data_IF_067581041686
#
_entry.id   IF_067581041686
#
_cell.length_a   1.000
_cell.length_b   1.000
_cell.length_c   1.000
_cell.angle_alpha   90.00
_cell.angle_beta   90.00
_cell.angle_gamma   90.00
#
_symmetry.space_group_name_H-M   'P 1'
#
loop_
_entity.id
_entity.type
_entity.pdbx_description
1 polymer ?
#
# COMPACT_ATOMS: atom_id res chain seq x y z
N UNK A 1 -9.13 5.71 14.34
CA UNK A 1 -8.54 4.18 14.19
C UNK A 1 -7.22 4.25 13.32
N UNK A 2 -6.26 3.72 13.65
CA UNK A 2 -5.03 3.99 13.13
C UNK A 2 -4.95 2.43 13.14
N UNK A 3 -4.67 2.08 11.43
CA UNK A 3 -4.50 1.03 10.68
C UNK A 3 -3.08 0.82 10.56
N UNK A 4 -2.16 -0.01 11.30
CA UNK A 4 -0.54 -0.23 10.78
C UNK A 4 -0.39 -1.32 9.67
N UNK A 5 0.56 -1.26 8.37
CA UNK A 5 0.59 -2.38 7.56
C UNK A 5 1.81 -2.44 7.45
N UNK A 6 2.46 -3.88 7.19
CA UNK A 6 3.87 -3.63 6.84
C UNK A 6 3.84 -5.09 6.07
N UNK A 7 4.46 -5.14 4.85
CA UNK A 7 4.95 -6.66 3.97
C UNK A 7 6.09 -6.64 3.50
N UNK A 8 6.34 -7.41 2.80
CA UNK A 8 7.25 -8.15 2.11
C UNK A 8 6.69 -9.03 0.83
N UNK A 9 8.00 -8.78 -0.11
CA UNK A 9 7.59 -10.04 -1.47
C UNK A 9 8.52 -10.26 -1.92
N UNK A 10 9.19 -11.37 -2.37
CA UNK A 10 10.04 -12.04 -2.24
C UNK A 10 9.27 -12.97 -3.57
N UNK A 11 9.59 -12.53 -5.35
CA UNK A 11 9.39 -13.14 -6.07
C UNK A 11 10.23 -14.49 -6.44
N UNK A 12 9.08 -15.30 -6.98
CA UNK A 12 8.16 -15.31 -7.70
C UNK A 12 7.12 -15.89 -6.63
N UNK A 13 7.28 -16.28 -5.57
CA UNK A 13 6.20 -17.03 -4.40
C UNK A 13 6.15 -16.89 -3.32
N UNK A 14 6.76 -15.88 -2.73
CA UNK A 14 6.56 -15.49 -1.40
C UNK A 14 6.19 -14.23 -0.88
N UNK A 15 5.18 -14.10 0.12
CA UNK A 15 4.83 -12.73 0.46
C UNK A 15 4.09 -12.85 1.82
N UNK A 16 4.91 -12.09 2.64
CA UNK A 16 4.19 -11.32 4.19
C UNK A 16 3.46 -10.19 4.07
N UNK A 17 2.48 -10.22 5.20
CA UNK A 17 2.15 -8.99 5.76
C UNK A 17 1.48 -8.74 7.54
N UNK A 18 1.74 -7.97 7.72
CA UNK A 18 1.55 -7.54 9.11
C UNK A 18 0.32 -6.15 9.29
N UNK A 19 -0.75 -6.94 10.01
CA UNK A 19 -1.43 -5.78 10.46
C UNK A 19 -1.79 -5.44 11.69
N UNK A 20 -1.61 -4.20 12.20
CA UNK A 20 -1.86 -3.51 13.85
C UNK A 20 -3.60 -2.90 13.70
N UNK A 21 -3.98 -2.63 14.49
CA UNK A 21 -5.33 -1.74 13.98
C UNK A 21 -5.27 -1.27 16.18
N UNK A 22 -5.04 -0.21 15.90
CA UNK A 22 -4.76 0.66 17.07
C UNK A 22 -6.46 0.86 18.44
N UNK A 23 -5.81 0.14 19.54
CA UNK A 23 -6.90 -0.45 20.21
C UNK A 23 -7.19 -2.32 20.34
N UNK A 24 -6.47 -2.67 19.40
CA UNK A 24 -6.50 -4.44 19.30
C UNK A 24 -5.18 -4.68 19.90
N UNK A 25 -4.87 -5.24 20.73
CA UNK A 25 -3.06 -5.36 21.08
C UNK A 25 -2.71 -6.74 20.58
N UNK A 26 -3.70 -7.51 19.45
CA UNK A 26 -3.48 -8.80 18.53
C UNK A 26 -2.75 -8.40 17.13
N UNK A 27 -1.75 -8.80 16.50
CA UNK A 27 -1.21 -8.28 14.96
C UNK A 27 -1.73 -9.71 14.58
N UNK A 28 -2.85 -9.29 13.37
CA UNK A 28 -2.81 -10.16 12.22
C UNK A 28 -1.30 -10.12 11.50
N UNK A 29 -0.91 -11.24 11.29
CA UNK A 29 0.07 -11.71 10.31
C UNK A 29 -0.43 -13.19 9.00
N UNK A 30 -0.72 -12.57 7.50
CA UNK A 30 -0.68 -13.52 6.38
C UNK A 30 0.74 -13.60 6.02
N UNK A 31 1.07 -14.74 5.93
CA UNK A 31 2.04 -15.62 4.95
C UNK A 31 1.88 -16.59 3.64
N UNK A 32 2.19 -16.67 2.71
CA UNK A 32 2.18 -17.25 1.53
C UNK A 32 3.61 -17.61 1.19
N UNK A 33 3.66 -18.70 0.87
CA UNK A 33 4.86 -19.49 0.28
C UNK A 33 4.24 -20.15 -0.92
N UNK A 34 4.47 -19.86 -2.51
CA UNK A 34 3.98 -20.95 -3.24
C UNK A 34 2.18 -21.05 -3.15
N UNK A 35 1.79 -21.92 -3.13
CA UNK A 35 0.24 -22.37 -2.83
C UNK A 35 -0.22 -22.49 -1.55
N UNK A 36 0.40 -21.97 -0.72
CA UNK A 36 0.30 -22.24 1.30
C UNK A 36 0.53 -21.03 1.79
N UNK A 37 -0.92 -20.67 2.28
CA UNK A 37 -0.99 -19.74 2.90
C UNK A 37 -1.02 -19.77 4.52
N UNK A 38 -0.72 -19.42 5.72
CA UNK A 38 -0.72 -18.90 7.06
C UNK A 38 -1.35 -17.85 7.43
N UNK A 39 -2.08 -18.21 8.51
CA UNK A 39 -2.42 -16.85 9.15
C UNK A 39 -2.17 -17.25 10.75
N UNK A 40 -1.81 -15.85 11.30
CA UNK A 40 -1.23 -15.98 12.45
C UNK A 40 -2.00 -14.71 13.07
N UNK A 41 -2.92 -14.77 14.19
CA UNK A 41 -3.66 -14.12 15.35
C UNK A 41 -3.23 -13.96 16.59
N UNK A 42 -2.21 -13.23 17.37
CA UNK A 42 -0.90 -13.69 18.18
C UNK A 42 -0.62 -14.51 18.53
N UNK A 43 -0.96 -15.70 19.11
CA UNK A 43 -0.05 -16.70 19.62
C UNK A 43 -0.68 -18.66 18.42
N UNK A 44 -2.04 -17.69 18.46
CA UNK A 44 -2.50 -18.66 17.53
C UNK A 44 -1.92 -18.43 16.07
N UNK A 45 -1.78 -19.63 15.46
CA UNK A 45 -1.20 -19.88 14.16
C UNK A 45 -2.38 -20.99 13.17
N UNK A 46 -2.74 -20.49 12.18
CA UNK A 46 -3.58 -21.73 11.32
C UNK A 46 -2.66 -21.86 9.95
N UNK A 47 -2.81 -23.06 9.51
CA UNK A 47 -1.98 -23.35 8.28
C UNK A 47 -1.59 -24.54 8.41
N UNK A 48 -0.77 -24.88 7.27
CA UNK A 48 -1.14 -24.57 5.86
C UNK A 48 -2.41 -24.49 5.22
N UNK A 49 -2.80 -23.81 4.70
CA UNK A 49 -3.96 -24.16 4.05
C UNK A 49 -3.93 -23.69 2.95
N UNK A 50 -4.08 -24.13 1.63
CA UNK A 50 -4.74 -24.05 0.30
C UNK A 50 -4.56 -22.68 -0.21
N UNK A 51 -4.15 -21.77 -0.82
CA UNK A 51 -4.20 -20.89 -0.97
C UNK A 51 -5.21 -20.85 -2.08
N UNK A 52 -5.79 -19.90 -2.11
CA UNK A 52 -7.49 -20.02 -3.63
C UNK A 52 -7.12 -19.11 -3.70
N UNK A 53 -6.45 -18.69 -5.14
CA UNK A 53 -5.89 -17.52 -6.09
C UNK A 53 -4.74 -17.50 -6.20
N UNK A 54 -4.40 -16.65 -7.01
CA UNK A 54 -3.03 -16.22 -7.14
C UNK A 54 -2.38 -14.94 -6.48
N UNK A 55 -1.00 -15.38 -6.17
CA UNK A 55 -0.35 -14.54 -4.77
C UNK A 55 -0.93 -13.25 -4.62
N UNK A 56 -0.89 -12.65 -5.86
CA UNK A 56 -0.72 -11.14 -6.20
C UNK A 56 -2.63 -11.03 -5.64
N UNK A 57 -3.39 -11.66 -5.82
CA UNK A 57 -5.20 -11.97 -5.30
C UNK A 57 -4.99 -12.15 -3.76
N UNK A 58 -3.78 -12.91 -3.07
CA UNK A 58 -4.26 -13.55 -1.89
C UNK A 58 -3.33 -12.14 -1.08
N UNK A 59 -2.73 -11.36 -1.28
CA UNK A 59 -2.02 -10.68 -0.55
C UNK A 59 -2.01 -8.81 -0.74
N UNK A 60 -3.07 -8.47 0.14
CA UNK A 60 -3.55 -6.92 -0.19
C UNK A 60 -2.05 -5.61 -0.46
N UNK A 61 -0.85 -6.20 0.39
CA UNK A 61 0.29 -5.89 0.39
C UNK A 61 0.89 -5.15 -1.61
N UNK A 62 1.07 -6.90 -1.95
CA UNK A 62 0.98 -7.10 -3.29
C UNK A 62 0.27 -6.77 -4.44
N UNK A 63 -1.05 -6.86 -3.62
CA UNK A 63 -2.04 -6.07 -4.91
C UNK A 63 -2.24 -4.34 -4.67
N UNK A 64 -1.62 -4.29 -3.58
CA UNK A 64 -1.86 -2.47 -3.89
C UNK A 64 -0.43 -2.06 -4.16
N UNK A 65 0.49 -2.68 -3.99
CA UNK A 65 1.73 -2.37 -4.95
C UNK A 65 1.84 -2.45 -6.71
N UNK A 66 1.11 -3.45 -7.01
CA UNK A 66 1.35 -4.04 -8.55
C UNK A 66 -0.10 -2.81 -9.19
N UNK A 67 -1.26 -2.75 -8.21
CA UNK A 67 -1.99 -2.00 -8.91
C UNK A 67 -1.57 -0.71 -8.79
N UNK A 68 -1.24 -0.31 -7.80
CA UNK A 68 -0.09 1.02 -7.84
C UNK A 68 0.60 1.35 -8.60
N UNK A 69 1.72 0.64 -8.94
CA UNK A 69 2.61 0.10 -9.83
C UNK A 69 2.17 -0.13 -11.03
N UNK A 70 1.53 -0.40 -11.41
CA UNK A 70 0.68 -0.21 -12.99
C UNK A 70 0.50 1.12 -13.42
N UNK A 71 -0.40 1.71 -12.13
CA UNK A 71 -1.06 3.33 -12.04
C UNK A 71 -0.29 4.27 -12.26
N UNK A 72 0.97 4.07 -11.66
CA UNK A 72 2.41 5.06 -11.53
C UNK A 72 2.76 4.95 -12.66
N UNK A 73 3.22 3.87 -13.61
CA UNK A 73 3.79 3.76 -14.54
C UNK A 73 3.64 4.72 -15.65
N UNK A 74 2.32 4.92 -15.52
CA UNK A 74 1.55 6.04 -16.92
C UNK A 74 1.90 7.38 -16.11
N UNK A 75 2.36 7.87 -14.84
CA UNK A 75 2.38 9.02 -14.27
C UNK A 75 3.49 9.68 -14.58
N UNK A 76 3.51 10.98 -15.74
CA UNK A 76 4.74 11.94 -15.95
C UNK A 76 4.95 12.98 -14.59
N UNK A 77 5.41 12.93 -14.15
CA UNK A 77 5.88 13.50 -12.75
C UNK A 77 7.06 14.83 -13.81
N UNK A 78 6.03 16.02 -13.33
CA UNK A 78 6.34 17.26 -14.05
C UNK A 78 7.18 18.17 -13.31
N UNK A 79 7.48 17.25 -11.88
CA UNK A 79 8.62 18.29 -11.01
C UNK A 79 9.42 18.30 -11.13
N UNK A 80 10.53 19.92 -10.80
CA UNK A 80 11.50 19.21 -11.01
C UNK A 80 12.50 19.66 -9.00
N UNK A 81 11.60 19.04 -8.26
CA UNK A 81 11.83 18.89 -6.96
C UNK A 81 12.04 17.89 -6.62
N UNK A 82 13.21 17.38 -6.29
CA UNK A 82 14.44 16.23 -6.00
C UNK A 82 14.72 16.22 -3.95
N UNK A 83 14.04 15.16 -4.23
CA UNK A 83 13.99 15.00 -2.49
C UNK A 83 15.20 13.17 -1.82
N UNK A 84 15.68 12.99 -1.23
CA UNK A 84 16.18 11.35 -0.87
C UNK A 84 14.65 11.19 0.48
N UNK A 85 14.34 9.83 0.20
CA UNK A 85 13.50 9.10 0.65
C UNK A 85 14.01 7.69 1.02
N UNK A 86 14.66 7.35 2.32
CA UNK A 86 14.58 5.79 2.59
C UNK A 86 16.12 5.69 1.48
N UNK A 87 17.13 6.75 1.39
CA UNK A 87 18.31 6.89 0.84
C UNK A 87 18.34 6.22 -0.70
N UNK A 88 16.99 6.60 -0.85
CA UNK A 88 16.79 6.36 -2.84
C UNK A 88 16.41 7.95 -3.04
N UNK A 89 17.21 8.44 -4.11
CA UNK A 89 16.94 9.82 -4.76
C UNK A 89 15.67 9.66 -5.35
N UNK A 90 15.32 10.52 -5.12
CA UNK A 90 13.54 10.48 -6.19
C UNK A 90 13.37 11.75 -6.67
N UNK A 91 12.45 12.23 -7.76
CA UNK A 91 11.52 13.35 -7.81
C UNK A 91 9.97 13.18 -6.98
N UNK A 92 9.98 13.86 -6.53
CA UNK A 92 8.64 14.24 -5.64
C UNK A 92 7.77 14.99 -6.97
N UNK A 93 6.71 14.32 -6.60
CA UNK A 93 5.22 14.38 -7.32
C UNK A 93 3.82 15.08 -6.41
N UNK A 94 3.72 15.97 -6.65
CA UNK A 94 2.66 17.02 -6.24
C UNK A 94 1.30 16.46 -7.54
N UNK A 95 0.40 15.78 -6.96
CA UNK A 95 -0.76 15.62 -8.05
C UNK A 95 -1.88 16.49 -7.65
N UNK A 96 -1.71 17.43 -8.97
CA UNK A 96 -3.54 18.07 -8.59
C UNK A 96 -4.40 16.58 -8.80
N UNK A 97 -5.62 17.38 -7.81
CA UNK A 97 -6.90 17.21 -8.66
C UNK A 97 -7.59 16.69 -9.63
N UNK A 98 -6.87 16.81 -10.50
CA UNK A 98 -7.47 16.56 -11.66
C UNK A 98 -6.71 15.09 -12.33
N UNK A 99 -5.16 15.02 -11.81
CA UNK A 99 -4.56 13.94 -11.45
C UNK A 99 -5.23 12.96 -10.44
N UNK A 100 -5.35 13.24 -9.47
CA UNK A 100 -6.21 12.35 -8.67
C UNK A 100 -7.67 11.95 -8.76
N UNK A 101 -8.08 12.70 -9.33
CA UNK A 101 -9.27 11.44 -10.23
C UNK A 101 -9.50 10.58 -11.23
N UNK A 102 -8.07 10.59 -11.78
CA UNK A 102 -7.89 9.31 -12.23
C UNK A 102 -6.76 8.20 -12.02
N UNK A 103 -6.26 8.24 -10.77
CA UNK A 103 -6.12 7.79 -9.60
C UNK A 103 -7.07 7.17 -8.59
N UNK A 104 -8.02 7.98 -8.63
CA UNK A 104 -8.70 7.09 -7.89
C UNK A 104 -10.12 5.86 -7.98
N UNK A 105 -9.83 5.67 -9.22
CA UNK A 105 -10.00 4.41 -9.56
C UNK A 105 -9.32 3.23 -9.06
N UNK A 106 -8.30 3.93 -8.62
CA UNK A 106 -7.27 2.59 -8.00
C UNK A 106 -6.91 2.40 -6.56
N UNK A 107 -8.27 3.43 -5.93
CA UNK A 107 -8.41 3.13 -4.70
C UNK A 107 -10.03 2.76 -4.33
N UNK A 108 -10.32 1.80 -5.46
CA UNK A 108 -11.79 1.43 -5.73
C UNK A 108 -12.78 2.95 -5.77
N UNK A 109 -12.37 4.25 -6.45
CA UNK A 109 -13.34 4.91 -6.90
C UNK A 109 -13.04 5.77 -5.61
N UNK A 110 -14.00 7.26 -6.02
CA UNK A 110 -14.33 8.46 -4.67
C UNK A 110 -16.23 8.43 -5.04
N UNK A 111 -16.85 7.28 -5.36
CA UNK A 111 -18.57 7.38 -5.57
C UNK A 111 -18.96 7.29 -4.49
N UNK A 112 -18.40 6.34 -3.37
CA UNK A 112 -18.57 6.10 -1.93
C UNK A 112 -17.94 7.32 -0.84
N UNK A 113 -16.71 8.13 -1.32
CA UNK A 113 -16.25 8.90 0.00
C UNK A 113 -17.18 10.32 -0.25
N UNK A 114 -18.56 9.95 -0.48
CA UNK A 114 -19.49 11.68 -0.28
C UNK A 114 -19.11 12.71 -0.74
N UNK A 115 -18.80 14.05 -0.36
CA UNK A 115 -18.17 14.96 -0.59
C UNK A 115 -16.80 15.42 -0.17
N UNK A 116 -16.03 15.64 -1.36
CA UNK A 116 -14.95 15.66 -0.98
C UNK A 116 -13.89 16.92 -0.67
N UNK A 117 -13.47 17.80 0.54
CA UNK A 117 -13.70 19.31 0.30
C UNK A 117 -11.76 19.41 0.41
N UNK A 118 -11.01 18.26 1.05
CA UNK A 118 -9.76 18.47 0.85
C UNK A 118 -9.10 17.08 0.39
N UNK A 119 -8.20 17.18 -0.60
CA UNK A 119 -7.65 15.94 -1.54
C UNK A 119 -6.22 16.62 -1.60
N UNK A 120 -5.22 15.71 -0.77
CA UNK A 120 -3.92 15.95 -1.61
C UNK A 120 -3.52 14.75 -1.84
N UNK A 121 -2.55 14.55 -2.98
CA UNK A 121 -1.45 12.83 -3.13
C UNK A 121 -0.24 13.87 -3.23
N UNK A 122 0.61 13.41 -2.79
CA UNK A 122 1.90 12.87 -2.62
C UNK A 122 2.79 12.17 -2.71
N UNK A 123 3.65 11.79 -4.06
CA UNK A 123 4.23 10.89 -4.54
C UNK A 123 5.88 11.28 -4.83
N UNK A 124 6.75 10.20 -4.42
CA UNK A 124 7.75 10.36 -4.62
C UNK A 124 8.39 8.84 -5.64
N UNK A 125 8.69 9.30 -6.76
CA UNK A 125 9.23 8.36 -8.12
C UNK A 125 10.94 8.46 -7.34
N UNK A 126 11.34 6.83 -7.63
CA UNK A 126 13.35 7.16 -7.76
C UNK A 126 13.55 7.66 -9.21
N UNK A 127 14.59 8.27 -8.93
CA UNK A 127 14.92 8.75 -10.70
C UNK A 127 15.89 7.69 -11.44
N UNK A 128 16.02 6.76 -10.74
CA UNK A 128 16.24 5.18 -10.95
C UNK A 128 15.13 4.37 -11.40
N UNK A 129 14.84 4.06 -12.72
CA UNK A 129 13.62 3.36 -12.88
C UNK A 129 11.98 3.66 -12.71
N UNK A 130 12.04 5.19 -11.96
CA UNK A 130 10.88 5.58 -12.00
C UNK A 130 9.98 4.95 -10.95
N UNK A 131 10.02 3.84 -10.18
CA UNK A 131 9.07 2.68 -9.60
C UNK A 131 9.17 4.12 -7.84
N UNK A 132 8.02 3.30 -7.42
CA UNK A 132 7.02 4.28 -6.36
C UNK A 132 8.49 4.01 -4.99
N UNK A 133 8.91 5.39 -3.83
CA UNK A 133 9.46 4.77 -2.88
C UNK A 133 8.15 5.39 -1.86
N UNK A 134 7.55 6.49 -1.91
CA UNK A 134 6.81 7.01 -1.17
C UNK A 134 5.38 7.64 -1.58
N UNK A 135 4.30 7.19 -0.85
CA UNK A 135 2.96 7.92 -1.51
C UNK A 135 2.24 8.65 0.04
N UNK A 136 1.63 9.87 -0.01
CA UNK A 136 0.73 10.10 0.95
C UNK A 136 -0.06 10.63 0.08
N UNK A 137 -1.38 9.78 0.87
CA UNK A 137 -2.90 10.76 0.82
C UNK A 137 -3.56 11.48 1.90
N UNK A 138 -4.31 12.25 1.60
CA UNK A 138 -4.73 13.08 2.75
C UNK A 138 -5.87 13.17 1.79
N UNK A 139 -7.13 12.97 2.80
CA UNK A 139 -8.52 13.41 2.14
C UNK A 139 -9.25 13.33 3.62
N UNK A 140 -10.21 14.62 3.55
CA UNK A 140 -11.25 14.93 4.40
C UNK A 140 -12.52 15.51 3.75
N UNK A 141 -13.67 15.19 3.94
CA UNK A 141 -14.88 15.81 3.25
C UNK A 141 -15.80 15.65 4.25
N UNK A 142 -17.62 15.08 3.94
CA UNK A 142 -18.57 14.61 4.38
C UNK A 142 -19.04 13.71 4.05
N UNK A 143 -19.67 12.55 4.64
CA UNK A 143 -19.94 11.31 3.66
C UNK A 143 -21.27 11.79 3.70
N UNK A 144 -22.25 10.83 3.13
CA UNK A 144 -23.75 10.80 2.69
C UNK A 144 -24.64 11.24 3.92
N UNK A 145 -24.77 10.81 5.05
CA UNK A 145 -25.24 11.15 6.49
C UNK A 145 -24.68 12.67 6.75
N UNK A 146 -23.37 13.20 6.37
CA UNK A 146 -23.14 14.57 6.37
C UNK A 146 -22.44 14.57 7.66
N UNK A 147 -21.96 13.34 7.67
CA UNK A 147 -20.92 13.15 9.17
C UNK A 147 -19.45 13.79 8.31
N UNK A 148 -18.53 14.49 9.04
CA UNK A 148 -17.17 14.99 8.40
C UNK A 148 -16.62 13.66 8.83
N UNK A 149 -15.70 13.73 7.91
CA UNK A 149 -14.50 12.87 7.80
C UNK A 149 -13.23 13.35 7.25
N UNK A 150 -11.80 12.62 8.18
CA UNK A 150 -11.09 12.22 7.34
C UNK A 150 -9.95 11.70 7.28
N UNK A 151 -9.09 11.37 6.32
CA UNK A 151 -7.90 9.73 6.86
C UNK A 151 -6.96 10.25 5.72
N UNK A 152 -6.01 9.84 6.66
CA UNK A 152 -4.56 10.36 5.99
C UNK A 152 -3.90 8.63 5.98
N UNK A 153 -3.46 8.51 4.58
CA UNK A 153 -2.77 7.34 3.95
C UNK A 153 -1.27 7.78 3.94
N UNK A 154 -0.15 6.86 4.16
CA UNK A 154 1.07 7.05 4.10
C UNK A 154 1.47 5.48 3.82
N UNK A 155 2.83 5.46 2.51
CA UNK A 155 3.08 4.07 2.49
C UNK A 155 4.69 4.50 1.77
N UNK A 156 5.49 3.39 2.43
CA UNK A 156 6.95 3.63 2.04
C UNK A 156 7.13 2.07 1.39
N UNK A 157 8.10 2.52 0.20
CA UNK A 157 8.05 1.35 -0.12
C UNK A 157 10.21 1.31 0.15
N UNK A 158 10.47 0.05 1.07
CA UNK A 158 11.79 0.34 1.44
C UNK A 158 12.58 -1.37 1.01
N UNK A 159 13.77 -1.01 1.41
CA UNK A 159 14.41 -2.66 0.18
C UNK A 159 14.23 -3.05 -0.90
N UNK A 160 13.93 -2.33 -1.56
CA UNK A 160 13.79 -2.77 -2.97
C UNK A 160 14.93 -3.49 -3.58
N UNK A 161 14.77 -4.78 -4.07
CA UNK A 161 16.17 -5.57 -4.58
C UNK A 161 16.89 -5.94 -3.95
N UNK A 162 16.67 -5.94 -2.50
CA UNK A 162 17.19 -6.30 -1.27
C UNK A 162 16.63 -7.91 -1.03
N UNK A 163 17.75 -8.43 -0.37
CA UNK A 163 17.63 -10.30 0.18
C UNK A 163 16.97 -10.43 1.12
N UNK A 164 15.46 -10.64 1.18
CA UNK A 164 14.75 -10.80 2.14
C UNK A 164 14.26 -12.23 2.61
N UNK A 165 13.83 -12.72 3.62
CA UNK A 165 13.60 -13.94 3.60
C UNK A 165 11.97 -14.07 4.40
N UNK A 166 11.37 -14.81 3.90
CA UNK A 166 10.08 -15.13 4.31
C UNK A 166 9.89 -16.51 4.46
N UNK A 167 9.69 -17.18 5.48
CA UNK A 167 9.73 -18.49 6.12
C UNK A 167 8.33 -18.73 6.91
N UNK A 168 7.49 -19.89 6.35
CA UNK A 168 6.32 -20.55 7.38
C UNK A 168 6.15 -20.00 9.08
N UNK A 169 5.15 -19.20 9.70
CA UNK A 169 5.22 -18.95 11.34
C UNK A 169 5.56 -20.39 11.89
N UNK A 170 6.65 -20.20 12.91
CA UNK A 170 6.79 -21.69 14.38
C UNK A 170 5.63 -21.77 14.77
#
# INVERSE_FOLDING_TARGET
LELEMSGAFVAPDKAESRMRISGVDDELALTVIGNQQWVQLGDLAIGPMEATGDVSELDFALMMWEEFSEGASGLTCTSEKKETVNDVPTNYCGIDKATFEQLSSLFGGTEEMGDVDELSLEMWLAEDGGWPVRLRVNVAGTDESGQEFKANLEMDVTDANEDIEINPPS
#
